data_IF_584532376314
#
_entry.id   IF_584532376314
#
_cell.length_a   1.000
_cell.length_b   1.000
_cell.length_c   1.000
_cell.angle_alpha   90.00
_cell.angle_beta   90.00
_cell.angle_gamma   90.00
#
_symmetry.space_group_name_H-M   'P 1'
#
loop_
_entity.id
_entity.type
_entity.pdbx_description
1 polymer ?
#
# COMPACT_ATOMS: atom_id res chain seq x y z
N UNK A 1 13.70 -18.29 7.87
CA UNK A 1 12.47 -17.41 6.95
C UNK A 1 12.71 -16.34 6.34
N UNK A 2 12.38 -15.97 5.07
CA UNK A 2 13.28 -14.66 4.27
C UNK A 2 12.02 -13.61 5.01
N UNK A 3 12.64 -12.85 5.41
CA UNK A 3 11.95 -11.94 6.66
C UNK A 3 11.53 -9.90 5.50
N UNK A 4 12.01 -10.21 4.18
CA UNK A 4 11.45 -9.57 3.36
C UNK A 4 10.51 -9.94 2.25
N UNK A 5 10.65 -11.42 2.26
CA UNK A 5 9.31 -12.08 1.80
C UNK A 5 8.13 -12.74 2.59
N UNK A 6 7.52 -12.70 3.88
CA UNK A 6 7.24 -13.25 4.89
C UNK A 6 6.24 -14.15 4.26
N UNK A 7 5.81 -13.67 3.05
CA UNK A 7 4.52 -14.46 2.83
C UNK A 7 4.70 -14.84 1.06
N UNK A 8 6.10 -14.71 0.64
CA UNK A 8 6.45 -14.91 -0.58
C UNK A 8 6.00 -14.15 -1.59
N UNK A 9 6.50 -13.77 -2.72
CA UNK A 9 5.86 -13.24 -3.70
C UNK A 9 4.75 -13.09 -4.47
N UNK A 10 4.12 -12.24 -5.09
CA UNK A 10 3.24 -12.54 -6.57
C UNK A 10 3.52 -13.30 -7.59
N UNK A 11 3.02 -13.75 -7.74
CA UNK A 11 2.80 -14.89 -9.05
C UNK A 11 1.26 -14.41 -9.82
N UNK A 12 1.73 -13.79 -11.21
CA UNK A 12 0.52 -13.42 -11.77
C UNK A 12 0.49 -14.74 -12.59
N UNK A 13 -1.16 -14.42 -13.13
CA UNK A 13 -1.84 -15.42 -14.25
C UNK A 13 -2.51 -14.74 -15.21
N UNK A 14 -2.42 -15.51 -16.13
CA UNK A 14 -3.18 -14.69 -17.36
C UNK A 14 -4.72 -14.59 -17.11
N UNK A 15 -5.72 -15.81 -16.67
CA UNK A 15 -7.09 -15.54 -16.56
C UNK A 15 -7.50 -15.13 -14.89
N UNK A 16 -8.62 -14.56 -14.47
CA UNK A 16 -8.53 -14.35 -13.05
C UNK A 16 -9.84 -15.10 -13.06
N UNK A 17 -10.99 -15.52 -11.93
CA UNK A 17 -12.09 -15.79 -12.14
C UNK A 17 -13.14 -14.35 -11.08
N UNK A 18 -14.36 -14.20 -11.72
CA UNK A 18 -15.10 -13.26 -11.62
C UNK A 18 -14.68 -13.24 -9.87
N UNK A 19 -15.27 -14.59 -9.26
CA UNK A 19 -15.23 -14.71 -8.29
C UNK A 19 -13.84 -13.84 -7.27
N UNK A 20 -12.96 -14.64 -8.19
CA UNK A 20 -11.34 -13.99 -7.53
C UNK A 20 -11.36 -12.21 -7.68
N UNK A 21 -11.47 -11.78 -8.36
CA UNK A 21 -11.70 -10.60 -9.21
C UNK A 21 -12.23 -9.86 -7.60
N UNK A 22 -13.81 -10.37 -7.74
CA UNK A 22 -14.95 -9.67 -6.07
C UNK A 22 -13.95 -10.20 -5.15
N UNK A 23 -13.64 -11.05 -4.73
CA UNK A 23 -12.70 -11.23 -3.51
C UNK A 23 -11.03 -10.75 -3.42
N UNK A 24 -10.43 -10.07 -4.43
CA UNK A 24 -9.48 -8.78 -4.64
C UNK A 24 -9.86 -7.81 -4.03
N UNK A 25 -10.94 -7.32 -5.27
CA UNK A 25 -11.65 -6.00 -4.64
C UNK A 25 -12.19 -5.70 -2.94
N UNK A 26 -12.61 -6.84 -2.22
CA UNK A 26 -12.84 -6.97 -1.37
C UNK A 26 -11.68 -6.46 -0.45
N UNK A 27 -10.80 -7.29 -0.63
CA UNK A 27 -9.52 -7.07 -0.09
C UNK A 27 -8.72 -5.54 -0.27
N UNK A 28 -9.21 -5.24 -0.96
CA UNK A 28 -7.96 -3.70 -1.32
C UNK A 28 -9.09 -2.76 0.16
N UNK A 29 -11.18 -3.11 -0.47
CA UNK A 29 -11.32 -2.22 0.42
C UNK A 29 -11.48 -2.51 1.82
N UNK A 30 -10.97 -3.58 2.50
CA UNK A 30 -11.02 -3.75 3.43
C UNK A 30 -9.55 -3.35 4.29
N UNK A 31 -8.21 -3.29 3.41
CA UNK A 31 -7.45 -3.06 3.65
C UNK A 31 -7.09 -1.79 4.96
N UNK A 32 -7.70 -1.19 4.54
CA UNK A 32 -7.03 0.87 5.53
C UNK A 32 -7.97 0.31 6.97
N UNK A 33 -9.09 -0.21 7.46
CA UNK A 33 -9.53 -0.66 8.36
C UNK A 33 -8.48 -1.58 9.12
N UNK A 34 -8.33 -2.90 8.13
CA UNK A 34 -7.58 -3.97 8.96
C UNK A 34 -5.88 -3.22 9.34
N UNK A 35 -5.24 -2.61 8.43
CA UNK A 35 -4.07 -2.23 8.64
C UNK A 35 -4.27 -0.75 9.63
N UNK A 36 -5.16 -0.20 9.97
CA UNK A 36 -5.39 1.02 10.90
C UNK A 36 -5.72 -0.62 12.48
N UNK A 37 -6.47 -1.03 12.47
CA UNK A 37 -6.61 -1.79 13.52
C UNK A 37 -5.22 -2.60 14.07
N UNK A 38 -4.41 -2.98 13.09
CA UNK A 38 -2.85 -3.42 13.76
C UNK A 38 -2.20 -2.21 14.25
N UNK A 39 -1.94 -1.41 13.10
CA UNK A 39 -1.08 -0.17 13.53
C UNK A 39 -1.92 1.00 15.62
N UNK A 40 -3.04 0.59 15.62
CA UNK A 40 -3.73 1.13 16.78
C UNK A 40 -2.98 -0.23 18.12
N UNK A 41 -2.84 -0.94 17.97
CA UNK A 41 -2.15 -1.62 18.96
C UNK A 41 -0.78 -1.52 19.15
N UNK A 42 -0.27 -0.77 18.47
CA UNK A 42 1.44 -0.13 18.91
C UNK A 42 1.60 1.52 19.64
N UNK A 43 2.49 1.72 20.34
CA UNK A 43 2.55 2.66 20.52
C UNK A 43 3.35 3.84 19.28
N UNK A 44 3.39 5.18 19.82
CA UNK A 44 3.49 6.36 18.92
C UNK A 44 5.64 5.83 18.63
N UNK A 45 6.36 5.46 19.57
CA UNK A 45 7.97 5.07 19.56
C UNK A 45 7.99 3.94 19.14
N UNK A 46 6.57 2.56 18.91
CA UNK A 46 6.66 1.23 18.33
C UNK A 46 7.34 1.85 16.74
N UNK A 47 6.32 2.80 16.42
CA UNK A 47 5.79 2.70 15.05
C UNK A 47 7.51 3.52 14.15
N UNK A 48 8.22 3.60 15.15
CA UNK A 48 9.47 3.75 14.39
C UNK A 48 10.78 2.56 14.39
N UNK A 49 9.64 1.40 14.69
CA UNK A 49 10.92 0.10 14.81
C UNK A 49 11.08 -0.39 13.34
N UNK A 50 11.99 -0.50 12.83
CA UNK A 50 12.54 -1.37 11.88
C UNK A 50 11.61 -2.46 11.79
N UNK A 51 11.15 -3.02 10.99
CA UNK A 51 10.02 -4.49 10.49
C UNK A 51 11.31 -5.61 10.25
N UNK A 52 12.59 -5.36 9.79
CA UNK A 52 13.39 -6.39 9.94
C UNK A 52 14.77 -5.43 9.82
N UNK A 53 16.15 -6.28 10.10
CA UNK A 53 17.52 -5.76 10.44
C UNK A 53 17.52 -4.93 8.90
N UNK A 54 18.02 -3.47 9.11
CA UNK A 54 17.72 -2.51 7.89
C UNK A 54 17.01 -1.92 6.89
N UNK A 55 15.77 -2.75 7.44
CA UNK A 55 14.46 -2.61 6.63
C UNK A 55 13.97 -0.63 7.14
N UNK A 56 12.66 -0.80 6.45
CA UNK A 56 11.84 0.26 7.08
C UNK A 56 10.92 0.30 8.25
N UNK A 57 11.35 1.73 8.89
CA UNK A 57 9.90 0.99 10.16
C UNK A 57 8.95 1.02 9.91
N UNK A 58 8.07 0.82 10.83
CA UNK A 58 6.77 0.78 10.66
C UNK A 58 6.17 1.89 9.92
N UNK A 59 6.03 3.10 10.41
CA UNK A 59 5.46 4.36 9.96
C UNK A 59 5.81 4.23 8.80
N UNK A 60 7.18 4.16 8.11
CA UNK A 60 7.59 4.36 6.83
C UNK A 60 7.14 3.55 6.01
N UNK A 61 6.41 1.96 6.18
CA UNK A 61 6.05 0.99 6.02
C UNK A 61 4.62 1.78 5.21
N UNK A 62 3.96 2.35 6.51
CA UNK A 62 2.40 2.73 6.59
C UNK A 62 1.95 3.81 5.29
N UNK A 63 2.94 4.41 5.70
CA UNK A 63 3.31 5.73 4.51
C UNK A 63 3.40 5.10 3.18
N UNK A 64 4.82 4.64 2.77
CA UNK A 64 4.91 3.46 1.74
C UNK A 64 3.18 3.25 1.17
N UNK A 65 2.96 2.15 1.92
CA UNK A 65 1.57 1.67 1.58
C UNK A 65 0.53 2.89 0.85
N UNK A 66 0.51 4.15 1.43
CA UNK A 66 -0.17 5.32 1.28
C UNK A 66 -0.12 5.29 -0.49
N UNK A 67 1.10 5.60 -0.81
CA UNK A 67 1.97 6.05 -1.85
C UNK A 67 1.84 5.34 -3.07
N UNK A 68 2.14 3.96 -2.72
CA UNK A 68 1.90 2.84 -3.94
C UNK A 68 0.86 2.72 -4.03
N UNK A 69 -0.33 2.85 -3.48
CA UNK A 69 -1.64 2.52 -3.83
C UNK A 69 -1.85 3.75 -3.97
N UNK A 70 -1.62 4.97 -4.30
CA UNK A 70 -1.71 6.37 -4.83
C UNK A 70 -1.35 6.71 -6.52
N UNK A 71 -0.42 5.41 -6.50
CA UNK A 71 0.25 5.09 -8.02
C UNK A 71 -0.60 4.20 -8.56
N UNK A 72 -0.81 3.45 -7.99
CA UNK A 72 -1.85 2.19 -8.33
C UNK A 72 -3.18 2.71 -8.96
N UNK A 73 -4.13 3.14 -8.07
CA UNK A 73 -5.27 3.97 -8.89
C UNK A 73 -4.80 4.50 -9.85
N UNK A 74 -4.04 5.49 -9.75
CA UNK A 74 -3.81 6.38 -11.09
C UNK A 74 -3.38 5.64 -11.79
N UNK A 75 -2.44 5.05 -12.45
CA UNK A 75 -2.18 3.64 -12.93
C UNK A 75 -3.61 3.13 -13.60
N UNK A 76 -4.21 2.73 -12.81
CA UNK A 76 -5.37 2.02 -13.44
C UNK A 76 -6.48 3.09 -14.06
N UNK A 77 -6.82 4.34 -13.77
CA UNK A 77 -7.20 5.07 -13.92
C UNK A 77 -6.81 5.61 -15.93
N UNK A 78 -5.20 5.24 -15.65
CA UNK A 78 -4.97 5.67 -16.92
C UNK A 78 -5.03 4.49 -18.01
N UNK A 79 -4.70 3.17 -17.41
CA UNK A 79 -5.17 1.98 -18.21
C UNK A 79 -6.72 1.80 -18.68
N UNK A 80 -7.71 2.05 -17.87
CA UNK A 80 -8.77 2.36 -18.13
C UNK A 80 -9.45 3.25 -19.49
N UNK A 81 -8.32 4.74 -19.79
CA UNK A 81 -8.90 5.74 -20.57
C UNK A 81 -7.83 5.89 -21.78
N UNK A 82 -6.97 5.03 -21.93
CA UNK A 82 -5.81 5.64 -22.77
C UNK A 82 -4.94 4.16 -22.98
N UNK A 83 -5.05 4.19 -24.74
CA UNK A 83 -4.49 3.16 -24.83
C UNK A 83 -2.66 2.96 -24.77
N UNK A 84 -2.46 1.89 -24.40
CA UNK A 84 -1.44 1.21 -23.82
C UNK A 84 -0.56 2.13 -23.29
N UNK A 85 -0.92 3.23 -22.35
CA UNK A 85 -0.33 4.13 -21.35
C UNK A 85 1.31 3.59 -21.14
N UNK A 86 2.05 4.42 -20.88
CA UNK A 86 3.68 4.62 -20.12
C UNK A 86 3.51 4.85 -18.63
N UNK A 87 3.69 3.60 -17.99
CA UNK A 87 3.51 4.28 -16.40
C UNK A 87 4.82 4.62 -16.09
N UNK A 88 4.44 5.42 -15.42
CA UNK A 88 6.14 6.62 -14.25
C UNK A 88 6.22 5.24 -13.23
N UNK A 89 7.59 5.22 -13.33
CA UNK A 89 8.18 5.02 -11.68
C UNK A 89 8.10 5.86 -11.28
N UNK A 90 8.56 5.74 -9.75
CA UNK A 90 9.19 6.37 -8.73
C UNK A 90 9.74 5.64 -7.96
N UNK A 91 11.12 6.80 -7.23
CA UNK A 91 11.96 6.45 -6.30
C UNK A 91 11.76 6.04 -4.94
N UNK A 92 10.86 4.62 -4.79
CA UNK A 92 10.25 4.75 -3.64
C UNK A 92 11.23 4.49 -2.33
N UNK A 93 12.65 4.08 -2.51
CA UNK A 93 13.66 4.63 -1.17
C UNK A 93 13.71 6.06 -0.61
N UNK A 94 14.32 7.25 -1.82
CA UNK A 94 13.94 8.40 -1.72
C UNK A 94 12.55 8.64 -0.65
N UNK A 95 11.10 8.66 -1.34
CA UNK A 95 9.86 8.56 -1.41
C UNK A 95 9.79 8.01 0.47
N UNK A 96 10.23 7.08 0.91
CA UNK A 96 9.99 6.53 2.52
C UNK A 96 11.51 7.80 3.04
N UNK A 97 12.52 8.57 2.98
CA UNK A 97 12.93 9.82 3.02
C UNK A 97 12.52 11.04 3.40
N UNK A 98 11.39 11.30 2.72
CA UNK A 98 10.62 12.86 2.57
C UNK A 98 10.13 13.35 3.58
N UNK A 99 10.44 14.21 4.22
CA UNK A 99 9.71 15.30 5.80
C UNK A 99 8.61 14.73 6.31
N UNK A 100 7.61 13.99 4.92
CA UNK A 100 6.23 13.53 5.43
C UNK A 100 5.77 12.50 6.41
N UNK A 101 7.39 11.67 5.73
CA UNK A 101 7.35 10.12 6.27
C UNK A 101 7.26 10.04 7.57
N UNK A 102 7.76 11.55 8.61
CA UNK A 102 7.82 11.70 10.00
C UNK A 102 6.33 11.81 10.47
N UNK A 103 5.39 12.08 9.66
CA UNK A 103 3.93 12.68 10.23
C UNK A 103 3.32 11.52 11.07
N UNK A 104 2.55 11.02 11.58
CA UNK A 104 1.27 10.25 12.20
C UNK A 104 1.43 9.72 11.32
N UNK A 105 1.09 8.11 11.68
CA UNK A 105 0.82 7.37 10.79
C UNK A 105 -0.49 7.33 9.95
N UNK A 106 -1.18 8.18 10.79
CA UNK A 106 -3.19 8.12 11.23
C UNK A 106 -3.37 9.10 9.71
N UNK A 107 -2.72 10.07 9.33
CA UNK A 107 -2.42 10.62 8.01
C UNK A 107 -2.66 9.73 7.05
N UNK A 108 -2.19 9.03 6.74
CA UNK A 108 -1.72 7.84 5.79
C UNK A 108 -2.62 6.96 5.39
N UNK A 109 -3.42 6.42 6.85
CA UNK A 109 -4.67 5.74 6.89
C UNK A 109 -5.75 6.12 6.54
N UNK A 110 -5.76 7.70 6.89
CA UNK A 110 -7.01 8.02 6.49
C UNK A 110 -7.06 8.58 4.90
N UNK A 111 -5.99 8.61 4.48
CA UNK A 111 -5.63 8.92 2.88
C UNK A 111 -6.23 7.37 2.17
N UNK A 112 -5.96 6.54 2.65
CA UNK A 112 -5.50 5.02 2.48
C UNK A 112 -7.46 4.63 1.93
N UNK A 113 -8.32 5.30 3.65
CA UNK A 113 -9.44 5.06 3.42
C UNK A 113 -10.56 5.61 2.33
N UNK A 114 -10.19 7.01 2.18
CA UNK A 114 -10.72 7.76 1.01
C UNK A 114 -10.18 6.94 -0.54
N UNK A 115 -9.36 6.75 -0.59
CA UNK A 115 -8.63 6.31 -1.56
C UNK A 115 -9.08 4.98 -2.28
N UNK A 116 -9.52 4.27 -1.19
CA UNK A 116 -9.51 2.78 -1.38
C UNK A 116 -11.04 2.63 -1.77
N UNK A 117 -12.03 3.55 -1.14
CA UNK A 117 -13.37 3.93 -1.23
C UNK A 117 -13.72 4.25 -3.02
N UNK A 118 -12.96 5.07 -3.46
CA UNK A 118 -12.37 5.61 -4.97
C UNK A 118 -12.15 4.43 -5.60
N UNK A 119 -11.48 3.49 -5.41
CA UNK A 119 -10.32 2.37 -6.44
C UNK A 119 -11.37 1.49 -6.57
N UNK A 120 -12.17 0.76 -5.60
CA UNK A 120 -13.06 -0.41 -5.85
C UNK A 120 -14.59 -0.08 -6.13
N UNK A 121 -14.53 1.09 -6.53
CA UNK A 121 -15.89 1.44 -7.60
C UNK A 121 -15.77 1.36 -8.69
#
# INVERSE_FOLDING_TARGET
>A
MDKQYPIGKFTARDVYSAEELASFIQRIETLPHRLAAEVKKLTPAQWDTPYREGGWTIRQVVHHVADSHTHAYIRTKWALTEDAPTIKAYLEKPWAETPDTRMEVTVSLTLLDALHAKWVT
#
